data_IF_036105119589
#
_entry.id   IF_036105119589
#
_cell.length_a   1.000
_cell.length_b   1.000
_cell.length_c   1.000
_cell.angle_alpha   90.00
_cell.angle_beta   90.00
_cell.angle_gamma   90.00
#
_symmetry.space_group_name_H-M   'P 1'
#
loop_
_entity.id
_entity.type
_entity.pdbx_description
1 polymer ?
#
# COMPACT_ATOMS: atom_id res chain seq x y z
N UNK A 1 -0.64 3.53 17.66
CA UNK A 1 -0.16 4.58 17.97
C UNK A 1 1.06 5.33 16.70
N UNK A 2 0.66 6.34 16.10
CA UNK A 2 2.12 6.94 15.43
C UNK A 2 3.43 7.31 16.01
N UNK A 3 4.19 7.07 16.22
CA UNK A 3 5.41 7.38 16.92
C UNK A 3 6.13 8.66 16.02
N UNK A 4 6.24 9.72 17.38
CA UNK A 4 6.87 10.97 17.16
C UNK A 4 8.06 10.42 16.26
N UNK A 5 8.41 11.60 14.56
CA UNK A 5 9.90 11.53 14.51
C UNK A 5 10.63 12.53 15.44
N UNK A 6 11.84 11.40 14.96
CA UNK A 6 13.23 12.43 15.92
C UNK A 6 14.09 13.87 15.54
N UNK A 7 13.69 13.72 13.97
CA UNK A 7 14.57 15.08 13.49
C UNK A 7 13.42 16.05 13.33
N UNK A 8 12.39 16.55 13.68
CA UNK A 8 11.21 17.89 14.33
C UNK A 8 10.90 18.09 12.80
N UNK A 9 10.82 17.22 11.71
CA UNK A 9 10.03 17.29 10.21
C UNK A 9 8.13 16.88 10.33
N UNK A 10 7.78 17.87 9.99
CA UNK A 10 5.92 17.69 10.14
C UNK A 10 5.67 16.00 8.85
N UNK A 11 4.89 15.14 10.12
CA UNK A 11 4.28 14.40 9.45
C UNK A 11 3.56 14.83 7.97
N UNK A 12 3.54 13.76 7.07
CA UNK A 12 3.12 13.50 6.31
C UNK A 12 2.42 12.20 5.81
N UNK A 13 0.69 12.10 6.01
CA UNK A 13 0.13 10.51 6.08
C UNK A 13 -0.37 10.65 4.71
N UNK A 14 -0.78 9.36 4.09
CA UNK A 14 -0.84 9.28 2.86
C UNK A 14 -1.60 8.06 3.18
N UNK A 15 -2.79 7.56 2.31
CA UNK A 15 -3.67 7.09 1.94
C UNK A 15 -2.75 5.96 0.67
N UNK A 16 -3.10 4.94 0.46
CA UNK A 16 -2.61 3.82 -0.69
C UNK A 16 -3.77 3.84 -1.68
N UNK A 17 -4.97 3.35 -1.67
CA UNK A 17 -5.90 3.13 -2.70
C UNK A 17 -6.31 4.36 -2.92
N UNK A 18 -6.40 4.37 -4.42
CA UNK A 18 -7.07 5.43 -5.15
C UNK A 18 -6.57 7.38 -4.58
N UNK A 19 -5.26 7.03 -3.99
CA UNK A 19 -4.48 8.03 -3.69
C UNK A 19 -2.81 7.57 -4.90
N UNK A 20 -2.26 6.51 -4.08
CA UNK A 20 -1.30 6.31 -4.18
C UNK A 20 -1.20 5.56 -5.65
N UNK A 21 -1.78 4.49 -5.67
CA UNK A 21 -2.26 3.56 -6.02
C UNK A 21 -3.86 3.27 -6.50
N UNK A 22 -4.23 2.85 -8.21
CA UNK A 22 -5.37 2.49 -8.39
C UNK A 22 -5.49 0.52 -8.25
N UNK A 23 -6.48 0.18 -7.84
CA UNK A 23 -6.11 -1.86 -7.47
C UNK A 23 -7.47 -2.27 -8.02
N UNK A 24 -7.61 -3.27 -8.57
CA UNK A 24 -8.71 -4.30 -8.62
C UNK A 24 -8.50 -5.66 -8.77
N UNK A 25 -9.65 -6.16 -8.09
CA UNK A 25 -9.38 -7.85 -7.66
C UNK A 25 -9.74 -9.07 -8.90
N UNK A 26 -9.89 -8.15 -10.21
CA UNK A 26 -10.78 -8.59 -11.27
C UNK A 26 -9.35 -7.75 -12.68
N UNK A 27 -9.73 -9.03 -13.61
CA UNK A 27 -9.38 -8.74 -14.78
C UNK A 27 -9.38 -6.96 -14.86
N UNK A 28 -8.49 -6.22 -15.25
CA UNK A 28 -8.16 -4.74 -15.66
C UNK A 28 -7.11 -4.72 -16.69
N UNK A 29 -7.76 -4.22 -18.09
CA UNK A 29 -6.78 -4.33 -19.41
C UNK A 29 -5.99 -3.44 -18.93
N UNK A 30 -6.54 -1.93 -18.26
CA UNK A 30 -5.60 -0.56 -18.30
C UNK A 30 -4.16 -1.16 -17.21
N UNK A 31 -4.46 -2.13 -16.35
CA UNK A 31 -3.27 -2.35 -15.40
C UNK A 31 -1.50 -2.62 -15.93
N UNK A 32 -1.25 -1.29 -15.24
CA UNK A 32 0.31 -1.47 -15.63
C UNK A 32 1.10 -3.00 -15.25
N UNK A 33 0.76 -3.42 -14.28
CA UNK A 33 1.59 -4.65 -13.24
C UNK A 33 0.32 -5.49 -12.80
N UNK A 34 0.79 -6.81 -12.43
CA UNK A 34 0.19 -7.78 -11.62
C UNK A 34 0.80 -7.90 -10.11
N UNK A 35 0.72 -8.23 -9.25
CA UNK A 35 0.84 -8.60 -7.85
C UNK A 35 0.26 -9.47 -7.48
N UNK A 36 0.95 -10.60 -6.65
CA UNK A 36 0.14 -11.76 -5.94
C UNK A 36 0.73 -11.25 -4.14
N UNK A 37 -0.95 -11.49 -3.70
CA UNK A 37 -0.96 -10.96 -2.33
C UNK A 37 -0.95 -12.34 -2.19
N UNK A 38 -0.82 -13.08 -1.16
CA UNK A 38 -0.84 -14.23 -0.06
C UNK A 38 -1.76 -14.01 0.90
N UNK A 39 -2.94 -15.20 0.37
CA UNK A 39 -3.95 -15.50 0.83
C UNK A 39 -3.71 -15.76 2.54
N UNK A 40 -4.31 -15.27 3.36
CA UNK A 40 -4.62 -15.28 4.79
C UNK A 40 -5.53 -15.24 5.40
N UNK A 41 -5.92 -14.83 6.74
CA UNK A 41 -7.61 -14.87 7.43
C UNK A 41 -7.95 -13.59 7.22
N UNK A 42 -6.39 -12.52 6.85
CA UNK A 42 -7.14 -11.10 6.81
C UNK A 42 -7.20 -10.93 4.99
N UNK A 43 -6.44 -11.29 4.37
CA UNK A 43 -6.77 -10.87 2.62
C UNK A 43 -8.29 -12.06 1.82
N UNK A 44 -8.73 -13.01 3.00
CA UNK A 44 -9.67 -14.40 2.38
C UNK A 44 -10.85 -13.68 1.86
N UNK A 45 -11.17 -12.56 2.44
CA UNK A 45 -12.25 -11.52 2.09
C UNK A 45 -11.97 -11.03 0.32
N UNK A 46 -10.71 -10.71 0.27
CA UNK A 46 -10.18 -10.14 -0.74
C UNK A 46 -10.32 -10.82 -2.43
N UNK A 47 -10.88 -12.39 -2.11
CA UNK A 47 -10.45 -13.02 -3.07
C UNK A 47 -11.84 -12.98 -3.97
N UNK A 48 -11.58 -12.74 -5.35
CA UNK A 48 -12.95 -12.94 -6.26
C UNK A 48 -13.26 -13.95 -7.29
N UNK A 49 -12.04 -14.22 -7.23
CA UNK A 49 -11.86 -16.12 -7.81
C UNK A 49 -10.98 -17.18 -7.47
N UNK A 50 -11.22 -18.25 -7.74
CA UNK A 50 -10.53 -19.54 -7.21
C UNK A 50 -10.25 -19.75 -5.70
N UNK A 51 -10.80 -20.52 -5.40
CA UNK A 51 -10.56 -20.86 -3.80
C UNK A 51 -9.46 -22.07 -3.77
N UNK A 52 -8.82 -22.75 -4.76
CA UNK A 52 -7.71 -23.46 -4.87
C UNK A 52 -6.35 -22.93 -4.96
N UNK A 53 -6.35 -21.43 -4.61
CA UNK A 53 -4.92 -20.68 -4.94
C UNK A 53 -4.96 -19.73 -3.52
N UNK A 54 -3.25 -19.92 -3.40
CA UNK A 54 -2.74 -19.35 -2.22
C UNK A 54 -2.36 -18.17 -2.14
N UNK A 55 -3.12 -17.56 -3.62
CA UNK A 55 -2.43 -16.29 -3.89
C UNK A 55 -3.78 -15.23 -4.75
N UNK A 56 -4.20 -14.34 -3.99
CA UNK A 56 -4.58 -13.14 -4.60
C UNK A 56 -4.31 -11.99 -6.30
N UNK A 57 -4.25 -12.43 -7.31
CA UNK A 57 -4.21 -11.61 -8.13
C UNK A 57 -4.70 -9.99 -8.04
N UNK A 58 -3.77 -9.05 -8.15
CA UNK A 58 -4.27 -7.59 -8.26
C UNK A 58 -3.73 -6.81 -8.88
N UNK A 59 -4.49 -5.97 -10.03
CA UNK A 59 -4.05 -5.52 -10.82
C UNK A 59 -3.92 -4.14 -10.44
N UNK A 60 -2.93 -3.41 -10.81
CA UNK A 60 -2.47 -2.41 -10.21
C UNK A 60 -2.24 -1.17 -11.34
N UNK A 61 -2.30 0.06 -11.20
CA UNK A 61 -2.41 1.52 -11.73
C UNK A 61 -1.40 2.30 -10.86
N UNK A 62 0.02 2.51 -11.17
CA UNK A 62 0.70 3.59 -10.20
C UNK A 62 -0.01 4.70 -10.61
N UNK A 63 -0.15 5.52 -9.55
CA UNK A 63 -0.27 7.14 -9.85
C UNK A 63 0.98 8.06 -10.16
N UNK A 64 0.80 8.45 -11.44
CA UNK A 64 1.74 9.08 -11.79
C UNK A 64 2.79 10.00 -10.90
N UNK A 65 3.95 10.13 -10.92
CA UNK A 65 4.68 10.67 -10.24
C UNK A 65 4.55 10.22 -8.61
N UNK A 66 3.94 9.24 -8.54
CA UNK A 66 4.11 8.53 -7.06
C UNK A 66 5.40 8.40 -6.44
N UNK A 67 6.05 7.49 -7.36
CA UNK A 67 7.28 7.19 -6.65
C UNK A 67 8.38 8.35 -6.62
N UNK A 68 8.50 9.55 -7.54
CA UNK A 68 9.10 10.83 -7.43
C UNK A 68 9.12 11.47 -6.17
N UNK A 69 7.35 11.88 -6.63
CA UNK A 69 6.83 12.45 -4.95
C UNK A 69 7.00 11.89 -3.65
N UNK A 70 7.06 10.58 -3.49
CA UNK A 70 7.56 10.52 -2.44
C UNK A 70 8.89 10.37 -1.61
N UNK A 71 9.49 10.21 -3.26
CA UNK A 71 10.87 10.33 -2.81
C UNK A 71 11.83 11.76 -2.28
N UNK A 72 11.08 12.33 -3.20
CA UNK A 72 10.77 14.03 -2.70
C UNK A 72 10.50 14.48 -1.41
N UNK A 73 9.20 14.00 -1.06
CA UNK A 73 9.01 14.78 0.34
C UNK A 73 9.59 14.43 1.48
N UNK A 74 10.05 12.65 0.94
CA UNK A 74 11.25 12.07 2.51
C UNK A 74 12.29 13.23 3.22
N UNK A 75 12.45 13.85 2.10
CA UNK A 75 13.41 15.23 2.40
C UNK A 75 12.85 16.17 3.61
N UNK A 76 11.86 16.29 3.32
CA UNK A 76 10.78 17.71 3.95
C UNK A 76 10.14 17.49 4.93
N UNK A 77 9.30 16.10 4.71
CA UNK A 77 8.26 15.51 5.87
C UNK A 77 8.72 14.35 6.19
N UNK A 78 8.26 13.61 7.43
CA UNK A 78 8.19 12.42 7.75
C UNK A 78 6.88 11.83 7.21
N UNK A 79 6.91 10.36 6.07
CA UNK A 79 6.07 9.65 5.30
C UNK A 79 5.66 8.88 6.06
N UNK A 80 4.55 8.62 6.42
CA UNK A 80 3.78 7.58 6.91
C UNK A 80 2.71 7.42 5.64
N UNK A 81 2.28 5.44 5.41
CA UNK A 81 1.32 5.29 5.07
C UNK A 81 0.26 4.86 5.95
N UNK A 82 -0.85 5.43 5.82
CA UNK A 82 -1.96 4.74 6.76
C UNK A 82 -3.09 4.38 6.00
N UNK A 83 -3.18 3.06 5.92
CA UNK A 83 -4.21 2.60 4.71
C UNK A 83 -5.53 1.65 6.09
N UNK A 84 -6.71 1.58 5.19
CA UNK A 84 -7.72 0.42 5.64
C UNK A 84 -7.45 -0.94 4.85
N UNK A 85 -6.49 -1.18 4.50
CA UNK A 85 -5.91 -2.47 3.31
C UNK A 85 -5.26 -3.38 4.49
N UNK A 86 -5.76 -4.38 4.25
CA UNK A 86 -4.52 -5.63 4.91
C UNK A 86 -3.12 -4.95 4.79
N UNK A 87 -2.58 -6.27 5.92
CA UNK A 87 -1.10 -5.57 5.71
C UNK A 87 0.02 -6.36 4.86
N UNK A 88 -0.55 -7.90 4.43
CA UNK A 88 -0.30 -8.40 3.45
C UNK A 88 -0.74 -7.87 2.46
N UNK A 89 -1.61 -7.18 1.55
CA UNK A 89 -1.94 -5.94 0.78
C UNK A 89 -0.71 -5.16 0.50
N UNK A 90 -0.77 -4.37 1.58
CA UNK A 90 -0.12 -3.00 1.56
C UNK A 90 1.19 -3.55 1.55
N UNK A 91 2.12 -4.25 2.23
CA UNK A 91 3.38 -4.90 1.67
C UNK A 91 3.91 -5.36 0.79
N UNK A 92 2.94 -5.92 -0.11
CA UNK A 92 3.33 -6.24 -0.96
C UNK A 92 3.22 -5.07 -2.77
N UNK A 93 2.39 -3.75 -1.90
CA UNK A 93 2.39 -2.71 -2.79
C UNK A 93 3.23 -1.81 -2.50
N UNK A 94 3.61 -1.65 -1.55
CA UNK A 94 4.80 -0.60 -0.92
C UNK A 94 6.20 -1.53 -1.87
N UNK A 95 6.63 -2.68 -1.99
CA UNK A 95 7.44 -3.57 -2.43
C UNK A 95 7.29 -3.08 -3.79
N UNK A 96 6.50 -3.58 -4.48
CA UNK A 96 6.14 -3.01 -5.78
C UNK A 96 6.46 -1.74 -6.27
N UNK A 97 5.72 -0.57 -5.49
CA UNK A 97 6.17 0.75 -5.81
C UNK A 97 7.75 0.70 -5.06
N UNK A 98 8.36 0.25 -4.35
CA UNK A 98 10.04 0.30 -3.96
C UNK A 98 10.00 1.77 -3.33
N UNK A 99 9.46 1.86 -2.15
CA UNK A 99 9.32 3.16 -1.27
C UNK A 99 9.54 2.73 0.02
N UNK A 100 10.01 1.04 0.39
CA UNK A 100 9.91 1.24 1.68
C UNK A 100 11.09 2.17 2.69
N UNK A 101 12.33 2.27 1.78
CA UNK A 101 13.06 3.36 2.31
C UNK A 101 12.98 4.59 2.70
N UNK A 102 12.01 4.92 1.89
CA UNK A 102 10.77 6.43 2.14
C UNK A 102 10.25 6.91 3.01
N UNK A 103 9.20 5.45 3.48
CA UNK A 103 8.42 5.99 4.55
C UNK A 103 8.96 5.70 5.80
N UNK A 104 8.64 6.14 7.02
CA UNK A 104 8.99 6.07 8.73
C UNK A 104 8.22 5.03 9.24
N UNK A 105 7.01 5.00 8.63
CA UNK A 105 5.50 3.68 9.01
C UNK A 105 4.90 3.25 8.42
N UNK A 106 4.57 2.06 8.08
CA UNK A 106 3.21 1.76 7.47
C UNK A 106 2.09 0.85 8.61
N UNK A 107 0.94 1.69 8.42
CA UNK A 107 -0.06 1.29 9.60
C UNK A 107 -1.33 0.82 8.17
N UNK A 108 -1.92 -0.42 8.79
CA UNK A 108 -2.87 -1.21 8.42
C UNK A 108 -4.14 -1.18 9.10
N UNK A 109 -5.31 -1.98 8.57
CA UNK A 109 -6.19 -2.01 8.80
C UNK A 109 -6.74 -2.49 10.51
N UNK A 110 -5.58 -3.13 10.81
CA UNK A 110 -5.14 -4.10 12.25
C UNK A 110 -4.90 -2.81 13.15
N UNK A 111 -4.68 -2.16 12.67
CA UNK A 111 -4.91 -0.41 13.80
C UNK A 111 -5.66 0.47 13.41
N UNK A 112 -6.51 0.42 13.03
CA UNK A 112 -7.72 1.61 12.70
C UNK A 112 -8.58 0.99 13.25
N UNK A 113 -8.91 1.59 15.00
CA UNK A 113 -9.81 0.99 16.10
C UNK A 113 -11.57 1.57 15.03
N UNK A 114 -12.23 0.68 15.69
CA UNK A 114 -13.61 1.04 15.70
C UNK A 114 -14.43 0.73 17.49
#
# INVERSE_FOLDING_TARGET
IIKPSLDNKPTLVFDLDETLIHSKFNYYQKAEAIVEIPVTNRTAFMQCQDFHTNVIKNWLCVRNGCREAIKELKNHFEIIIWTASPKEYAEVIIKYLKIEMYISQLICMEHCDY
#
